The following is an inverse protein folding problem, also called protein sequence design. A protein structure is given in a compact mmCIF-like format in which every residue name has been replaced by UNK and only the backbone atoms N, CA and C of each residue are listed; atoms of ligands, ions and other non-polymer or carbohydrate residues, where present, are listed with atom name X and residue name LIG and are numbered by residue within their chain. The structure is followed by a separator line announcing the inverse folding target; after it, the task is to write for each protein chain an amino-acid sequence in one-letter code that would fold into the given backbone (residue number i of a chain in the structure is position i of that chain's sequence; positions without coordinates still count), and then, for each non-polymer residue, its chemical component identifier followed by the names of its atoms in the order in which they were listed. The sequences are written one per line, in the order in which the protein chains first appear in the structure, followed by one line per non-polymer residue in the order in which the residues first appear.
data_IF_809251035149
#
_entry.id   IF_809251035149
#
_cell.length_a   1.000
_cell.length_b   1.000
_cell.length_c   1.000
_cell.angle_alpha   90.00
_cell.angle_beta   90.00
_cell.angle_gamma   90.00
#
_symmetry.space_group_name_H-M   'P 1'
#
loop_
_entity.id
_entity.type
_entity.pdbx_description
1 polymer ?
#
# COMPACT_ATOMS: atom_id res chain seq x y z
N UNK A 1 10.54 1.27 -0.66
CA UNK A 1 9.10 -0.04 -0.75
C UNK A 1 7.81 0.93 -0.81
N UNK A 2 7.38 1.02 0.76
CA UNK A 2 6.32 1.98 0.81
C UNK A 2 5.90 3.48 0.14
N UNK A 3 7.72 4.05 0.56
CA UNK A 3 7.26 5.11 -0.74
C UNK A 3 6.26 4.85 -2.07
N UNK A 4 6.86 4.00 -3.07
CA UNK A 4 6.62 3.93 -4.20
C UNK A 4 5.44 2.79 -4.45
N UNK A 5 4.47 2.69 -2.92
CA UNK A 5 3.40 1.95 -3.26
C UNK A 5 1.79 3.10 -4.07
N UNK A 6 1.62 2.75 -4.80
CA UNK A 6 0.75 3.30 -5.79
C UNK A 6 -0.80 2.68 -5.99
N UNK A 7 -1.67 3.21 -5.91
CA UNK A 7 -3.41 3.18 -5.33
C UNK A 7 -3.80 4.13 -6.87
N UNK A 8 -4.49 3.20 -7.90
CA UNK A 8 -4.45 3.99 -9.11
C UNK A 8 -3.35 4.78 -9.87
N UNK A 9 -3.09 5.81 -10.06
CA UNK A 9 -1.92 6.61 -10.71
C UNK A 9 -1.36 7.47 -9.93
N UNK A 10 -1.88 6.98 -8.35
CA UNK A 10 -1.34 7.70 -7.58
C UNK A 10 -0.22 7.02 -6.83
N UNK A 11 1.05 7.67 -6.16
CA UNK A 11 2.12 7.43 -5.06
C UNK A 11 1.52 7.99 -4.12
N UNK A 12 0.87 7.22 -3.10
CA UNK A 12 -0.17 7.70 -1.74
C UNK A 12 0.61 8.47 -0.94
N UNK A 13 1.96 8.11 -0.24
CA UNK A 13 2.60 9.14 0.39
C UNK A 13 2.83 10.12 0.06
N UNK A 14 3.64 10.28 -1.45
CA UNK A 14 4.00 11.76 -2.37
C UNK A 14 2.86 12.37 -2.66
N UNK A 15 1.52 11.68 -2.71
CA UNK A 15 0.18 12.66 -2.87
C UNK A 15 -0.15 13.18 -1.47
N UNK A 16 -0.09 12.55 -0.67
CA UNK A 16 -0.76 12.97 0.52
C UNK A 16 0.17 14.10 1.30
N UNK A 17 1.45 14.33 1.08
CA UNK A 17 2.38 15.15 1.01
C UNK A 17 2.28 16.95 -0.24
N UNK A 18 2.21 16.79 -1.00
CA UNK A 18 1.75 17.65 -1.73
C UNK A 18 0.76 18.02 -1.96
N UNK A 19 -0.33 17.53 -1.54
CA UNK A 19 -1.42 18.10 -1.61
C UNK A 19 -2.05 18.96 -0.15
N UNK A 20 -0.85 18.78 0.79
CA UNK A 20 -0.41 19.69 2.04
C UNK A 20 0.99 20.78 1.86
N UNK A 21 1.00 20.29 0.70
CA UNK A 21 2.25 21.66 0.83
C UNK A 21 1.57 23.28 1.08
N UNK A 22 2.21 23.73 1.81
CA UNK A 22 2.32 24.90 2.31
C UNK A 22 1.41 24.87 3.58
N UNK A 23 1.04 23.69 4.70
CA UNK A 23 0.17 23.30 5.59
C UNK A 23 1.15 23.24 6.66
N UNK A 24 1.19 23.71 8.16
CA UNK A 24 1.65 22.88 9.38
C UNK A 24 1.33 21.55 9.22
N UNK A 25 2.57 20.91 9.51
CA UNK A 25 1.55 19.52 10.01
C UNK A 25 1.15 19.28 11.12
N UNK A 26 0.66 19.62 11.51
CA UNK A 26 -0.67 19.33 12.55
C UNK A 26 -0.65 17.82 12.87
N UNK A 27 -0.88 17.10 11.89
CA UNK A 27 -1.31 15.69 12.64
C UNK A 27 -0.36 14.45 11.83
N UNK A 28 1.17 14.60 12.38
CA UNK A 28 2.54 14.43 12.01
C UNK A 28 1.41 12.41 12.29
N UNK A 29 0.78 12.03 13.33
CA UNK A 29 0.60 10.74 13.55
C UNK A 29 -0.19 9.75 12.31
N UNK A 30 -0.91 10.58 11.91
CA UNK A 30 -1.99 10.08 10.68
C UNK A 30 -1.01 9.99 9.72
N UNK A 31 -0.01 11.04 9.28
CA UNK A 31 0.61 10.33 8.38
C UNK A 31 1.83 8.73 8.49
N UNK A 32 1.73 9.07 9.23
CA UNK A 32 2.48 7.71 10.41
C UNK A 32 1.67 6.23 9.79
N UNK A 33 0.66 6.34 10.53
CA UNK A 33 -0.55 5.39 10.21
C UNK A 33 -0.90 4.97 9.09
N UNK A 34 -0.76 6.04 8.11
CA UNK A 34 -1.00 5.53 6.50
C UNK A 34 0.44 5.24 6.16
N UNK A 35 1.26 5.17 6.60
CA UNK A 35 2.76 4.30 6.50
C UNK A 35 2.52 2.97 6.64
N UNK A 36 2.17 2.71 7.90
CA UNK A 36 2.09 1.73 9.01
C UNK A 36 0.97 0.42 7.91
N UNK A 37 -0.19 1.42 7.36
CA UNK A 37 -1.20 0.59 7.02
C UNK A 37 -0.85 0.42 5.49
N UNK A 38 -0.33 0.57 4.86
CA UNK A 38 0.64 0.43 3.58
C UNK A 38 1.62 -0.94 3.79
N UNK A 39 2.39 -0.77 4.73
CA UNK A 39 3.46 -1.34 5.03
C UNK A 39 2.43 -2.71 5.23
N UNK A 40 1.78 -3.41 5.93
CA UNK A 40 0.79 -3.55 6.05
C UNK A 40 0.18 -4.60 5.13
N UNK A 41 -0.46 -3.39 3.98
CA UNK A 41 -0.82 -3.93 2.93
C UNK A 41 0.27 -4.87 2.15
N UNK A 42 1.13 -4.33 1.56
CA UNK A 42 2.82 -5.00 1.10
C UNK A 42 2.83 -6.43 1.69
N UNK A 43 2.73 -6.39 3.26
CA UNK A 43 3.07 -7.38 3.42
C UNK A 43 2.30 -8.72 3.18
N UNK A 44 0.61 -8.46 3.47
CA UNK A 44 -0.43 -9.41 2.67
C UNK A 44 -0.55 -9.31 1.56
N UNK A 45 -0.39 -8.78 0.69
CA UNK A 45 -0.06 -9.07 -0.33
C UNK A 45 0.88 -10.13 -1.20
N UNK A 46 2.50 -9.55 -0.08
CA UNK A 46 3.21 -11.04 -0.84
C UNK A 46 2.50 -12.48 -0.65
N UNK A 47 2.24 -12.26 0.79
CA UNK A 47 1.70 -13.50 1.23
C UNK A 47 0.55 -14.36 0.54
N UNK A 48 -0.63 -13.13 -0.30
CA UNK A 48 -1.37 -13.80 -1.49
C UNK A 48 -0.69 -14.07 -2.42
N UNK A 49 0.23 -13.64 -2.87
CA UNK A 49 1.00 -13.88 -3.78
C UNK A 49 2.04 -15.00 -3.60
N UNK A 50 2.23 -15.51 -2.31
CA UNK A 50 2.60 -17.28 -2.68
C UNK A 50 2.05 -17.93 -2.13
N UNK A 51 0.31 -18.06 -1.98
CA UNK A 51 -0.50 -18.91 -1.87
C UNK A 51 -1.44 -19.24 -3.11
N UNK A 52 -1.48 -17.92 -3.76
CA UNK A 52 -2.41 -17.81 -5.02
C UNK A 52 -2.40 -19.15 -6.39
N UNK A 53 -0.88 -19.05 -6.79
CA UNK A 53 -0.57 -20.23 -7.67
C UNK A 53 -1.35 -21.62 -7.23
N UNK A 54 -1.04 -22.29 -6.22
CA UNK A 54 -1.39 -23.28 -5.76
C UNK A 54 -3.12 -23.34 -5.46
N UNK A 55 -3.98 -22.41 -5.24
CA UNK A 55 -5.60 -22.29 -5.07
C UNK A 55 -5.83 -22.18 -6.75
N UNK A 56 -4.78 -21.53 -7.87
CA UNK A 56 -5.07 -21.27 -9.18
C UNK A 56 -5.25 -22.80 -9.51
N UNK A 57 -4.35 -22.97 -9.34
CA UNK A 57 -4.08 -24.38 -9.91
C UNK A 57 -4.83 -25.70 -9.69
N UNK A 58 -5.70 -25.70 -8.55
CA UNK A 58 -6.85 -26.33 -7.87
C UNK A 58 -8.46 -26.26 -8.48
N UNK A 59 -8.14 -24.79 -8.98
CA UNK A 59 -9.63 -24.25 -9.17
C UNK A 59 -10.02 -24.01 -10.67
N UNK A 60 -8.83 -23.66 -11.47
CA UNK A 60 -8.70 -23.39 -12.79
C UNK A 60 -8.34 -24.85 -14.10
N UNK A 61 -7.52 -25.60 -13.45
CA UNK A 61 -7.07 -26.67 -14.29
C UNK A 61 -8.91 -27.81 -14.47
N UNK A 62 -8.98 -27.33 -15.75
CA UNK A 62 -9.73 -28.47 -16.26
C UNK A 62 -9.37 -30.37 -16.65
#
# INVERSE_FOLDING_TARGET
EVWNYHIGGYQVLHKYLKDRKGRIMDDAPRYCRIVTALSKTIEIQEKIDDIYPEVENELVNF
#
